data_IF_908781860874
#
_entry.id   IF_908781860874
#
_cell.length_a   1.000
_cell.length_b   1.000
_cell.length_c   1.000
_cell.angle_alpha   90.00
_cell.angle_beta   90.00
_cell.angle_gamma   90.00
#
_symmetry.space_group_name_H-M   'P 1'
#
loop_
_entity.id
_entity.type
_entity.pdbx_description
1 polymer ?
#
# COMPACT_ATOMS: atom_id res chain seq x y z
N UNK A 1 -14.29 9.75 7.49
CA UNK A 1 -13.42 10.57 6.75
C UNK A 1 -13.64 10.57 5.36
N UNK A 2 -13.43 11.92 4.48
CA UNK A 2 -13.26 11.60 3.07
C UNK A 2 -12.55 10.96 2.44
N UNK A 3 -12.87 10.45 1.68
CA UNK A 3 -12.15 9.41 0.97
C UNK A 3 -10.58 8.90 0.63
N UNK A 4 -9.91 8.06 1.05
CA UNK A 4 -8.89 7.97 0.47
C UNK A 4 -7.73 8.39 -0.55
N UNK A 5 -8.97 8.57 -1.67
CA UNK A 5 -8.75 9.76 -2.47
C UNK A 5 -8.03 11.39 -2.33
N UNK A 6 -8.69 11.99 -1.36
CA UNK A 6 -8.30 13.29 -0.66
C UNK A 6 -6.76 13.10 -0.03
N UNK A 7 -6.00 12.19 0.60
CA UNK A 7 -4.90 12.59 1.70
C UNK A 7 -3.58 12.93 0.70
N UNK A 8 -3.42 14.23 1.42
CA UNK A 8 -2.66 14.83 0.50
C UNK A 8 -1.24 14.48 1.02
N UNK A 9 -0.97 13.20 1.96
CA UNK A 9 0.41 12.53 1.75
C UNK A 9 0.73 11.78 0.52
N UNK A 10 -0.18 10.94 0.22
CA UNK A 10 -0.12 9.83 -1.21
C UNK A 10 -0.74 10.50 -2.01
N UNK A 11 -1.45 11.52 -1.73
CA UNK A 11 -2.48 11.54 -3.34
C UNK A 11 -3.34 10.70 -3.43
N UNK A 12 -4.26 9.77 -2.68
CA UNK A 12 -4.72 8.88 -3.17
C UNK A 12 -4.83 7.61 -3.50
N UNK A 13 -3.27 7.44 -3.86
CA UNK A 13 -2.57 5.96 -4.03
C UNK A 13 -2.44 5.17 -2.73
N UNK A 14 -2.32 5.59 -1.46
CA UNK A 14 -2.24 4.83 -0.51
C UNK A 14 -0.55 4.46 -0.21
N UNK A 15 0.79 5.10 -0.99
CA UNK A 15 1.73 4.86 -1.47
C UNK A 15 2.68 6.18 -1.09
N UNK A 16 3.66 6.01 -0.32
CA UNK A 16 4.67 7.69 -0.63
C UNK A 16 6.25 7.03 -0.84
N UNK A 17 6.31 7.99 -1.82
CA UNK A 17 7.34 7.71 -2.83
C UNK A 17 7.72 8.72 -2.11
N UNK A 18 9.51 8.38 -1.43
CA UNK A 18 10.69 9.42 -0.64
C UNK A 18 11.44 9.94 -1.95
N UNK A 19 12.13 11.16 -1.54
CA UNK A 19 13.20 11.60 -2.70
C UNK A 19 14.48 10.83 -2.96
N UNK A 20 14.64 9.82 -1.76
CA UNK A 20 15.59 8.79 -2.56
C UNK A 20 15.33 7.66 -3.03
N UNK A 21 14.27 7.81 -3.46
CA UNK A 21 13.33 6.19 -3.75
C UNK A 21 12.65 5.41 -3.05
N UNK A 22 12.75 5.39 -1.96
CA UNK A 22 12.13 3.97 -0.94
C UNK A 22 10.60 4.75 -1.08
N UNK A 23 10.00 3.35 -1.29
CA UNK A 23 8.54 3.47 -1.22
C UNK A 23 8.09 2.82 -0.20
N UNK A 24 7.06 3.74 0.71
CA UNK A 24 6.37 2.63 1.66
C UNK A 24 4.82 3.25 1.94
N UNK A 25 4.13 2.37 2.63
CA UNK A 25 2.05 2.50 2.51
C UNK A 25 2.34 3.83 2.90
N UNK A 26 1.33 4.62 3.13
CA UNK A 26 1.10 6.18 4.05
C UNK A 26 0.26 5.63 5.23
N UNK A 27 1.02 5.55 6.58
CA UNK A 27 0.87 5.37 7.38
C UNK A 27 -0.60 6.02 7.72
N UNK A 28 -0.58 6.79 7.47
CA UNK A 28 -2.33 7.53 8.23
C UNK A 28 -3.36 6.75 7.13
N UNK A 29 -3.34 6.42 6.03
CA UNK A 29 -4.60 5.47 5.70
C UNK A 29 -4.09 4.45 6.02
N UNK A 30 -3.53 3.61 6.82
CA UNK A 30 -3.12 2.77 7.04
C UNK A 30 -3.98 2.43 8.44
N UNK A 31 -3.78 3.69 9.53
CA UNK A 31 -3.97 3.59 10.61
C UNK A 31 -5.99 4.32 10.44
N UNK A 32 -6.56 4.55 9.71
CA UNK A 32 -7.62 4.80 9.38
C UNK A 32 -8.18 3.94 8.86
N UNK A 33 -8.08 2.83 8.59
CA UNK A 33 -8.35 1.68 8.18
C UNK A 33 -8.94 1.50 6.71
N UNK A 34 -8.04 2.76 5.94
CA UNK A 34 -8.68 2.87 4.28
C UNK A 34 -7.92 1.88 3.48
N UNK A 35 -6.95 0.98 4.21
CA UNK A 35 -5.87 0.30 3.62
C UNK A 35 -6.06 -0.57 3.71
N UNK A 36 -6.29 -2.31 2.56
CA UNK A 36 -6.03 -3.23 2.95
C UNK A 36 -4.69 -3.69 3.52
N UNK A 37 -4.19 -3.81 4.83
CA UNK A 37 -2.68 -4.62 4.59
C UNK A 37 -2.53 -5.96 4.50
N UNK A 38 -3.64 -6.65 4.13
CA UNK A 38 -3.70 -8.04 3.92
C UNK A 38 -4.73 -8.22 2.47
N UNK A 39 -3.38 -8.23 1.25
CA UNK A 39 -4.34 -8.56 0.41
C UNK A 39 -4.93 -9.90 -0.36
N UNK A 40 -6.14 -10.28 -0.01
CA UNK A 40 -6.85 -11.83 -0.14
C UNK A 40 -6.06 -12.38 -1.13
N UNK A 41 -6.02 -11.96 -2.17
CA UNK A 41 -5.98 -12.13 -3.48
C UNK A 41 -4.43 -12.53 -3.91
N UNK A 42 -3.07 -11.82 -2.73
CA UNK A 42 -1.80 -12.34 -2.81
C UNK A 42 -1.65 -13.94 -2.78
N UNK A 43 -1.30 -14.57 -4.22
CA UNK A 43 -0.44 -15.76 -4.21
C UNK A 43 0.39 -15.73 -3.09
N UNK A 44 0.65 -17.22 -2.48
CA UNK A 44 1.30 -17.23 -1.31
C UNK A 44 2.87 -17.11 -2.02
N UNK A 45 3.90 -16.94 -0.69
CA UNK A 45 5.28 -17.97 -1.76
C UNK A 45 5.68 -18.88 -2.34
N UNK A 46 4.36 -20.07 -2.07
CA UNK A 46 4.51 -21.03 -2.59
C UNK A 46 4.19 -21.28 -3.47
N UNK A 47 3.06 -20.77 -4.30
CA UNK A 47 2.28 -20.45 -5.32
C UNK A 47 2.88 -19.60 -6.49
N UNK A 48 3.67 -18.92 -5.54
CA UNK A 48 5.11 -18.30 -6.71
C UNK A 48 6.25 -18.90 -6.94
N UNK A 49 6.34 -20.35 -7.25
CA UNK A 49 7.31 -21.28 -7.19
C UNK A 49 7.92 -20.49 -9.04
N UNK A 50 8.62 -19.79 -9.34
CA UNK A 50 9.06 -19.09 -10.19
C UNK A 50 10.21 -20.44 -10.98
N UNK A 51 10.09 -20.57 -11.23
CA UNK A 51 10.94 -22.47 -11.96
C UNK A 51 12.42 -21.24 -12.41
N UNK A 52 13.16 -20.89 -11.33
CA UNK A 52 14.17 -20.37 -11.95
C UNK A 52 15.60 -21.70 -12.93
#
# INVERSE_FOLDING_TARGET
MPGRENCPKCKGTGRIKEKDGTIHVCFDCLMDGGMDQHDKNLKSAEDLRIKL
#
